data_IF_308311794199
#
_entry.id   IF_308311794199
#
_cell.length_a   1.000
_cell.length_b   1.000
_cell.length_c   1.000
_cell.angle_alpha   90.00
_cell.angle_beta   90.00
_cell.angle_gamma   90.00
#
_symmetry.space_group_name_H-M   'P 1'
#
loop_
_entity.id
_entity.type
_entity.pdbx_description
1 polymer ?
#
# COMPACT_ATOMS: atom_id res chain seq x y z
N UNK A 1 -6.14 24.35 9.37
CA UNK A 1 -5.51 23.97 7.93
C UNK A 1 -5.01 22.41 7.84
N UNK A 2 -5.36 21.56 6.57
CA UNK A 2 -5.47 20.54 6.18
C UNK A 2 -3.88 20.49 5.97
N UNK A 3 -3.15 18.72 6.12
CA UNK A 3 -1.93 18.22 6.47
C UNK A 3 -1.50 18.10 4.77
N UNK A 4 -2.85 17.24 3.90
CA UNK A 4 -2.86 17.25 2.55
C UNK A 4 -2.91 17.96 1.53
N UNK A 5 -1.83 18.62 0.69
CA UNK A 5 -1.75 19.39 -0.48
C UNK A 5 -2.39 18.98 -1.79
N UNK A 6 -3.35 18.72 -2.40
CA UNK A 6 -3.79 18.25 -3.21
C UNK A 6 -3.43 18.93 -4.90
N UNK A 7 -2.87 18.43 -5.76
CA UNK A 7 -2.67 19.12 -6.81
C UNK A 7 -3.10 17.98 -7.90
N UNK A 8 -3.82 18.96 -9.16
CA UNK A 8 -4.33 17.74 -10.13
C UNK A 8 -3.83 18.43 -11.24
N UNK A 9 -2.92 17.52 -11.77
CA UNK A 9 -2.12 17.93 -12.98
C UNK A 9 -3.02 17.91 -14.60
N UNK A 10 -3.98 18.15 -14.83
CA UNK A 10 -4.97 18.77 -15.68
C UNK A 10 -4.83 19.49 -17.11
N UNK A 11 -4.21 19.85 -17.20
CA UNK A 11 -3.25 20.46 -18.18
C UNK A 11 -4.13 20.30 -19.89
N UNK A 12 -4.17 18.81 -19.84
CA UNK A 12 -4.90 18.77 -21.07
C UNK A 12 -6.38 18.50 -20.99
N UNK A 13 -6.90 18.90 -19.97
CA UNK A 13 -8.37 18.61 -19.00
C UNK A 13 -8.87 17.19 -19.50
N UNK A 14 -8.21 16.09 -19.26
CA UNK A 14 -8.98 14.88 -18.99
C UNK A 14 -9.44 14.69 -18.22
N UNK A 15 -9.50 15.52 -16.71
CA UNK A 15 -10.47 15.10 -15.92
C UNK A 15 -11.06 15.88 -15.72
N UNK A 16 -12.59 15.97 -16.09
CA UNK A 16 -13.65 17.06 -15.88
C UNK A 16 -14.02 17.54 -14.10
N UNK A 17 -14.61 18.13 -13.74
CA UNK A 17 -15.17 19.22 -12.42
C UNK A 17 -15.85 18.01 -11.20
N UNK A 18 -16.30 16.92 -12.08
CA UNK A 18 -16.52 15.65 -11.34
C UNK A 18 -15.46 14.80 -10.77
N UNK A 19 -14.59 14.57 -11.51
CA UNK A 19 -13.61 13.64 -11.10
C UNK A 19 -12.53 14.59 -10.51
N UNK A 20 -12.16 15.91 -10.64
CA UNK A 20 -11.72 16.71 -9.75
C UNK A 20 -12.39 16.90 -8.13
N UNK A 21 -13.23 16.89 -8.12
CA UNK A 21 -14.36 16.50 -6.77
C UNK A 21 -14.49 15.48 -6.31
N UNK A 22 -14.37 14.42 -6.81
CA UNK A 22 -13.71 12.77 -6.22
C UNK A 22 -12.32 12.95 -5.73
N UNK A 23 -12.07 13.38 -6.53
CA UNK A 23 -9.93 13.54 -5.96
C UNK A 23 -9.71 14.08 -4.53
N UNK A 24 -10.90 15.40 -4.41
CA UNK A 24 -10.34 16.32 -3.30
C UNK A 24 -11.19 15.45 -1.89
N UNK A 25 -12.29 15.07 -2.51
CA UNK A 25 -13.42 14.16 -1.63
C UNK A 25 -12.79 13.37 -0.98
N UNK A 26 -11.72 12.42 -1.59
CA UNK A 26 -11.43 10.89 -0.96
C UNK A 26 -10.20 11.91 -0.78
N UNK A 27 -8.96 12.64 -0.66
CA UNK A 27 -7.88 13.61 -0.13
C UNK A 27 -8.64 13.71 1.32
N UNK A 28 -9.58 14.36 1.16
CA UNK A 28 -10.17 15.06 2.63
C UNK A 28 -10.29 13.31 3.55
N UNK A 29 -11.06 12.67 3.19
CA UNK A 29 -11.35 11.54 3.68
C UNK A 29 -10.43 11.09 4.32
N UNK A 30 -9.29 10.55 3.41
CA UNK A 30 -7.87 10.23 4.15
C UNK A 30 -7.08 10.77 4.92
N UNK A 31 -7.27 12.40 4.79
CA UNK A 31 -6.63 13.27 5.32
C UNK A 31 -7.88 12.90 7.07
N UNK A 32 -8.79 13.08 7.21
CA UNK A 32 -9.42 12.18 8.51
C UNK A 32 -9.03 11.66 8.67
N UNK A 33 -8.86 10.13 8.27
CA UNK A 33 -8.76 8.93 8.93
C UNK A 33 -7.40 9.02 9.22
N UNK A 34 -6.40 9.19 8.56
CA UNK A 34 -4.83 9.57 8.74
C UNK A 34 -4.95 10.17 10.52
N UNK A 35 -5.44 11.32 10.11
CA UNK A 35 -5.02 12.34 11.87
C UNK A 35 -6.06 11.61 13.00
N UNK A 36 -6.81 11.44 12.70
CA UNK A 36 -7.94 10.31 13.91
C UNK A 36 -6.76 9.50 14.28
N UNK A 37 -6.24 8.75 13.37
CA UNK A 37 -5.37 7.20 13.70
C UNK A 37 -4.18 7.69 14.05
N UNK A 38 -3.41 8.40 13.48
CA UNK A 38 -2.45 8.78 13.69
C UNK A 38 -2.10 10.51 14.36
N UNK A 39 -1.57 10.66 15.70
CA UNK A 39 -0.99 11.60 16.02
C UNK A 39 0.24 12.15 15.48
N UNK A 40 1.22 11.79 15.00
CA UNK A 40 2.40 11.75 14.39
C UNK A 40 2.62 11.94 12.93
N UNK A 41 0.48 12.04 12.45
CA UNK A 41 0.84 12.98 11.48
C UNK A 41 1.21 14.41 11.38
N UNK A 42 1.81 15.29 12.08
CA UNK A 42 2.13 16.29 12.05
C UNK A 42 2.42 16.73 10.86
N UNK A 43 2.68 16.67 9.81
CA UNK A 43 3.34 17.24 8.83
C UNK A 43 2.74 17.25 7.50
N UNK A 44 2.96 18.03 6.71
CA UNK A 44 2.60 18.30 5.21
C UNK A 44 2.72 17.47 4.01
N UNK A 45 1.88 17.26 3.45
CA UNK A 45 2.17 16.08 2.40
C UNK A 45 1.80 16.80 0.85
N UNK A 46 2.32 17.12 -0.12
CA UNK A 46 1.81 17.45 -1.29
C UNK A 46 1.59 15.98 -2.35
N UNK A 47 0.66 15.80 -2.74
CA UNK A 47 -0.39 15.04 -3.93
C UNK A 47 -0.48 15.32 -4.91
N UNK A 48 0.07 14.71 -5.80
CA UNK A 48 -0.14 14.96 -7.04
C UNK A 48 -1.21 14.24 -8.14
N UNK A 49 -2.00 14.50 -8.38
CA UNK A 49 -2.99 13.45 -9.60
C UNK A 49 -2.52 13.35 -10.77
N UNK A 50 -1.80 12.96 -11.37
CA UNK A 50 -1.58 12.57 -12.82
C UNK A 50 -2.70 11.49 -13.68
N UNK A 51 -2.42 12.11 -15.43
CA UNK A 51 -2.55 10.79 -16.01
C UNK A 51 -1.95 9.85 -15.76
N UNK A 52 -1.93 8.55 -16.30
CA UNK A 52 -0.55 7.56 -16.76
C UNK A 52 0.09 8.00 -17.37
N UNK A 53 1.67 7.40 -16.97
CA UNK A 53 2.57 6.96 -18.22
C UNK A 53 3.17 5.82 -18.19
N UNK A 54 4.66 5.33 -18.54
CA UNK A 54 5.37 4.41 -18.39
C UNK A 54 5.88 4.69 -17.67
N UNK A 55 6.37 5.55 -17.15
CA UNK A 55 6.88 5.51 -15.38
C UNK A 55 6.45 5.13 -14.31
N UNK A 56 4.63 5.47 -14.58
CA UNK A 56 3.84 5.71 -13.32
C UNK A 56 2.70 4.71 -13.75
N UNK A 57 2.93 3.77 -14.15
CA UNK A 57 1.50 2.47 -15.25
C UNK A 57 -0.02 2.47 -13.40
N UNK A 58 -0.62 2.44 -14.20
CA UNK A 58 -1.67 1.94 -13.24
C UNK A 58 -2.07 0.86 -13.24
N UNK A 59 -2.80 0.19 -11.85
CA UNK A 59 -2.81 -1.16 -12.00
C UNK A 59 -4.54 -1.51 -13.45
N UNK A 60 -3.98 -2.33 -14.09
CA UNK A 60 -5.36 -2.59 -15.54
C UNK A 60 -6.60 -2.64 -14.95
N UNK A 61 -6.57 -3.49 -14.37
CA UNK A 61 -7.72 -3.66 -13.48
C UNK A 61 -8.66 -3.05 -12.43
N UNK A 62 -7.90 -1.91 -11.66
CA UNK A 62 -8.55 -1.03 -11.06
C UNK A 62 -8.38 0.80 -11.34
N UNK A 63 -7.68 0.88 -12.54
CA UNK A 63 -7.78 2.03 -13.49
C UNK A 63 -6.91 3.36 -12.67
N UNK A 64 -6.24 2.71 -11.37
CA UNK A 64 -5.51 3.79 -10.37
C UNK A 64 -4.37 2.94 -9.99
N UNK A 65 -3.21 3.63 -10.14
CA UNK A 65 -2.04 3.21 -8.63
C UNK A 65 -1.20 4.35 -8.21
N UNK A 66 -0.58 4.05 -6.55
CA UNK A 66 0.12 5.14 -6.23
C UNK A 66 2.03 5.17 -6.17
N UNK A 67 2.54 6.49 -5.99
CA UNK A 67 3.67 6.35 -5.39
C UNK A 67 4.10 7.31 -4.54
N UNK A 68 4.45 6.89 -3.36
CA UNK A 68 5.26 7.98 -2.81
C UNK A 68 6.61 7.81 -3.29
N UNK A 69 7.52 8.85 -3.38
CA UNK A 69 8.71 9.44 -4.02
C UNK A 69 9.52 9.95 -2.71
N UNK A 70 9.11 10.49 -2.00
CA UNK A 70 9.84 11.07 -0.63
C UNK A 70 8.39 10.65 0.42
N UNK A 71 9.02 11.34 1.96
CA UNK A 71 7.89 11.13 3.05
C UNK A 71 6.65 12.30 2.82
N UNK A 72 7.31 13.23 1.96
CA UNK A 72 6.10 14.23 1.91
C UNK A 72 5.33 14.38 0.47
N UNK A 73 5.74 13.58 -0.83
CA UNK A 73 5.53 13.57 -1.70
C UNK A 73 4.71 12.45 -2.57
N UNK A 74 3.60 12.30 -3.04
CA UNK A 74 2.85 11.38 -3.35
C UNK A 74 1.96 11.61 -4.44
N UNK A 75 2.51 10.82 -6.02
CA UNK A 75 1.88 10.81 -6.90
C UNK A 75 0.67 9.74 -7.26
N UNK A 76 -0.28 10.17 -7.68
CA UNK A 76 -1.54 9.17 -7.92
C UNK A 76 -1.76 9.01 -9.47
N UNK A 77 -1.44 8.00 -10.02
CA UNK A 77 -1.40 8.03 -11.44
C UNK A 77 -3.30 7.17 -11.57
N UNK A 78 -4.11 7.79 -12.66
CA UNK A 78 -5.60 7.86 -12.69
C UNK A 78 -5.96 7.28 -14.14
N UNK A 79 -6.58 6.59 -14.66
CA UNK A 79 -6.88 6.16 -15.91
C UNK A 79 -8.18 6.10 -15.69
N UNK A 80 -8.90 7.13 -15.83
CA UNK A 80 -10.79 7.05 -16.39
C UNK A 80 -11.27 6.28 -17.55
N UNK A 81 -10.28 6.04 -18.05
CA UNK A 81 -10.64 5.12 -19.24
C UNK A 81 -10.81 3.44 -19.44
N UNK A 82 -9.89 3.27 -18.27
CA UNK A 82 -9.70 1.56 -17.59
C UNK A 82 -10.71 1.52 -17.02
N UNK A 83 -10.58 1.92 -15.51
CA UNK A 83 -11.80 2.29 -15.12
C UNK A 83 -12.35 3.38 -14.47
N UNK A 84 -13.65 4.12 -14.39
CA UNK A 84 -14.41 4.64 -13.65
C UNK A 84 -13.52 5.48 -12.74
N UNK A 85 -13.61 6.78 -12.17
CA UNK A 85 -12.97 6.76 -11.41
C UNK A 85 -13.89 6.90 -10.08
N UNK A 86 -13.30 6.21 -9.17
CA UNK A 86 -14.04 6.19 -7.84
C UNK A 86 -14.04 6.52 -6.55
N UNK A 87 -14.42 7.38 -5.59
CA UNK A 87 -13.98 8.02 -4.59
C UNK A 87 -13.50 7.13 -3.34
N UNK A 88 -14.17 5.47 -3.66
CA UNK A 88 -13.52 4.58 -2.82
C UNK A 88 -11.91 4.28 -3.41
N UNK A 89 -11.93 3.62 -4.33
CA UNK A 89 -10.76 3.82 -5.32
C UNK A 89 -9.38 4.71 -4.66
N UNK A 90 -9.78 6.16 -4.89
CA UNK A 90 -8.59 7.03 -4.33
C UNK A 90 -8.64 7.08 -3.03
N UNK A 91 -9.34 7.03 -2.61
CA UNK A 91 -9.09 7.12 -0.92
C UNK A 91 -8.36 5.81 -0.32
N UNK A 92 -8.69 4.72 -1.16
CA UNK A 92 -8.04 3.08 -0.66
C UNK A 92 -6.06 3.55 -1.04
N UNK A 93 -6.08 3.97 -2.40
CA UNK A 93 -4.62 4.20 -2.88
C UNK A 93 -4.46 5.60 -2.42
N UNK A 94 -4.64 6.23 -1.80
CA UNK A 94 -4.15 7.30 -0.69
C UNK A 94 -4.32 6.75 0.12
N UNK A 95 -4.63 6.07 1.20
CA UNK A 95 -4.11 5.44 2.64
C UNK A 95 -3.31 4.51 2.25
N UNK A 96 -3.25 3.65 1.52
CA UNK A 96 -1.67 3.31 1.09
C UNK A 96 -0.62 4.03 1.27
N UNK A 97 -0.67 5.00 0.19
CA UNK A 97 0.75 6.05 0.50
C UNK A 97 0.89 6.62 1.37
N UNK A 98 0.02 7.12 1.85
CA UNK A 98 0.01 7.59 3.44
C UNK A 98 0.95 6.82 4.34
N UNK A 99 0.56 5.14 4.41
CA UNK A 99 1.27 4.90 4.80
C UNK A 99 3.14 4.50 4.68
N UNK A 100 3.00 4.77 3.76
CA UNK A 100 4.65 5.20 3.35
C UNK A 100 5.29 6.46 3.73
N UNK A 101 4.73 7.28 3.39
CA UNK A 101 4.70 8.41 3.77
C UNK A 101 4.84 8.38 5.16
N UNK A 102 3.93 7.82 6.29
CA UNK A 102 3.78 8.39 7.94
C UNK A 102 5.58 7.43 8.26
N UNK A 103 5.63 6.45 7.68
CA UNK A 103 6.67 5.67 7.79
C UNK A 103 8.21 6.16 7.65
N UNK A 104 8.28 6.18 6.46
CA UNK A 104 9.42 7.17 6.18
C UNK A 104 9.47 9.01 6.61
N UNK A 105 8.69 9.59 7.08
CA UNK A 105 8.84 10.84 7.91
C UNK A 105 8.89 10.30 9.30
N UNK A 106 8.27 9.16 10.27
CA UNK A 106 8.88 9.00 11.14
C UNK A 106 9.59 7.58 11.99
N UNK A 107 9.80 6.96 11.35
CA UNK A 107 10.68 5.83 11.18
C UNK A 107 12.08 6.00 10.72
N UNK A 108 13.13 6.20 11.82
CA UNK A 108 14.80 6.05 11.14
C UNK A 108 15.18 4.47 10.32
N UNK A 109 14.76 4.38 9.79
CA UNK A 109 14.66 2.79 8.77
C UNK A 109 14.56 2.49 7.36
N UNK A 110 14.92 2.32 6.66
CA UNK A 110 15.19 2.20 5.50
C UNK A 110 15.02 0.88 5.13
N UNK A 111 13.96 -0.31 4.34
CA UNK A 111 13.39 -1.46 4.11
C UNK A 111 14.69 -1.51 2.98
N UNK A 112 15.83 -2.38 3.46
CA UNK A 112 17.22 -3.40 2.46
C UNK A 112 17.41 -4.46 2.32
N UNK A 113 16.16 -5.46 2.52
CA UNK A 113 16.32 -6.25 2.76
C UNK A 113 15.19 -6.70 1.70
N UNK A 114 14.69 -7.88 0.79
CA UNK A 114 13.61 -8.60 0.49
C UNK A 114 12.06 -8.22 1.04
N UNK A 115 12.87 -9.24 2.29
CA UNK A 115 11.58 -9.38 3.84
C UNK A 115 11.50 -7.68 3.87
N UNK A 116 12.33 -6.73 4.47
CA UNK A 116 11.66 -5.40 5.07
C UNK A 116 11.03 -4.96 3.66
N UNK A 117 10.98 -5.01 2.21
CA UNK A 117 10.02 -4.90 1.43
C UNK A 117 8.45 -5.14 1.50
N UNK A 118 8.98 -6.45 1.90
CA UNK A 118 7.17 -7.10 1.99
C UNK A 118 6.41 -6.68 3.40
N UNK A 119 7.48 -6.28 4.33
CA UNK A 119 6.94 -5.23 5.33
C UNK A 119 6.80 -4.36 5.39
N UNK A 120 6.85 -3.71 4.64
CA UNK A 120 7.06 -1.88 4.37
C UNK A 120 5.70 -1.99 3.35
N UNK A 121 5.34 -2.58 2.52
CA UNK A 121 4.31 -3.05 1.96
C UNK A 121 3.03 -3.61 2.39
N UNK A 122 3.23 -4.35 3.06
CA UNK A 122 2.40 -5.51 4.40
C UNK A 122 1.55 -4.23 5.49
N UNK A 123 2.38 -3.30 5.64
CA UNK A 123 1.72 -2.63 6.74
C UNK A 123 0.71 -1.40 6.22
N UNK A 124 0.98 -1.03 5.00
CA UNK A 124 0.66 -0.29 3.37
C UNK A 124 -0.74 -0.71 3.55
N UNK A 125 -0.64 -1.77 2.91
CA UNK A 125 -2.11 -3.32 2.86
C UNK A 125 -2.97 -3.30 3.88
N UNK A 126 -2.26 -3.57 4.81
CA UNK A 126 -3.07 -3.77 5.90
C UNK A 126 -3.67 -2.24 6.68
N UNK A 127 -3.14 -1.23 5.97
CA UNK A 127 -3.84 0.28 6.30
C UNK A 127 -4.70 0.56 5.82
N UNK A 128 -4.73 0.74 4.40
CA UNK A 128 -5.80 0.55 3.44
C UNK A 128 -6.77 -0.36 3.62
N UNK A 129 -6.55 -1.77 4.24
CA UNK A 129 -7.62 -2.40 4.81
C UNK A 129 -8.91 -1.72 5.73
N UNK A 130 -7.51 -1.44 6.82
CA UNK A 130 -8.27 -0.97 7.99
C UNK A 130 -9.01 0.58 7.52
N UNK A 131 -8.48 1.23 6.84
CA UNK A 131 -9.28 2.78 6.00
C UNK A 131 -10.75 2.24 5.55
N UNK A 132 -11.02 1.16 4.62
CA UNK A 132 -11.64 1.09 4.25
C UNK A 132 -13.06 0.48 4.47
N UNK A 133 -12.22 -0.59 5.73
CA UNK A 133 -13.50 -1.25 7.19
C UNK A 133 -14.04 -0.41 7.95
N UNK A 134 -13.31 0.56 8.32
CA UNK A 134 -13.83 2.04 9.35
C UNK A 134 -14.73 2.65 8.43
N UNK A 135 -14.80 2.83 6.94
CA UNK A 135 -16.20 3.83 6.57
C UNK A 135 -16.83 2.83 5.84
N UNK A 136 -16.90 1.46 6.39
CA UNK A 136 -18.05 0.47 5.94
C UNK A 136 -17.48 0.41 4.10
N UNK A 137 -16.81 1.00 3.42
CA UNK A 137 -16.78 1.02 2.13
C UNK A 137 -16.05 -0.58 1.42
N UNK A 138 -17.42 -1.23 0.98
CA UNK A 138 -17.35 -2.41 0.70
C UNK A 138 -17.15 -2.30 -1.19
N UNK A 139 -16.98 -1.68 -2.03
CA UNK A 139 -16.04 -0.93 -3.22
C UNK A 139 -14.55 -1.54 -3.00
N UNK A 140 -13.77 -1.98 -2.88
CA UNK A 140 -12.52 -2.14 -2.60
C UNK A 140 -11.95 -2.52 -4.02
N UNK A 141 -10.85 -2.46 -4.41
CA UNK A 141 -10.09 -3.19 -5.58
C UNK A 141 -9.74 -3.92 -5.85
N UNK A 142 -9.43 -4.08 -6.95
CA UNK A 142 -9.09 -5.87 -7.33
C UNK A 142 -8.18 -5.88 -6.95
N UNK A 143 -7.08 -5.35 -6.59
CA UNK A 143 -5.64 -5.30 -5.84
C UNK A 143 -6.27 -5.81 -4.67
N UNK A 144 -6.69 -5.60 -3.46
CA UNK A 144 -6.74 -5.55 -2.37
C UNK A 144 -7.54 -6.88 -1.89
N UNK A 145 -8.87 -6.83 -2.57
CA UNK A 145 -9.14 -8.09 -2.97
C UNK A 145 -8.65 -9.36 -3.81
N UNK A 146 -7.61 -9.34 -4.16
CA UNK A 146 -6.80 -10.56 -4.27
C UNK A 146 -5.87 -10.90 -3.14
N UNK A 147 -5.52 -9.93 -2.14
CA UNK A 147 -4.47 -9.71 -1.58
C UNK A 147 -5.41 -10.63 -0.76
N UNK A 148 -6.02 -9.96 -0.11
CA UNK A 148 -7.13 -10.66 1.41
C UNK A 148 -7.72 -11.77 1.00
N UNK A 149 -7.71 -12.25 -0.26
CA UNK A 149 -8.33 -13.62 -1.03
C UNK A 149 -6.86 -14.67 -0.99
N UNK A 150 -5.51 -14.12 -0.69
CA UNK A 150 -4.82 -15.44 -0.66
C UNK A 150 -4.89 -16.59 0.16
N UNK A 151 -4.84 -17.45 -0.29
CA UNK A 151 -5.16 -18.82 0.08
C UNK A 151 -3.60 -19.16 0.82
N UNK A 152 -4.05 -20.36 2.22
CA UNK A 152 -2.89 -20.39 3.03
C UNK A 152 -2.08 -21.32 2.31
N UNK A 153 -2.18 -22.02 1.46
CA UNK A 153 -1.52 -23.28 0.66
C UNK A 153 -0.79 -22.48 -0.23
N UNK A 154 -1.13 -20.99 -0.97
CA UNK A 154 -0.65 -20.07 -1.87
C UNK A 154 0.75 -19.44 -1.11
N UNK A 155 0.24 -18.98 0.34
CA UNK A 155 1.43 -18.60 1.33
C UNK A 155 2.16 -19.33 1.27
N UNK A 156 2.17 -21.04 2.00
CA UNK A 156 3.06 -21.54 2.04
C UNK A 156 3.84 -21.60 1.40
N UNK A 157 3.72 -21.65 -0.39
CA UNK A 157 4.16 -22.28 -1.41
C UNK A 157 5.44 -20.63 -1.63
N UNK A 158 4.94 -19.62 -1.57
CA UNK A 158 5.92 -18.64 -1.61
C UNK A 158 7.07 -18.02 -0.53
N UNK A 159 6.28 -18.69 0.69
CA UNK A 159 7.45 -18.74 1.94
C UNK A 159 8.40 -19.87 1.32
N UNK A 160 8.11 -20.81 1.23
CA UNK A 160 8.97 -22.27 0.68
C UNK A 160 9.87 -21.62 -0.95
N UNK A 161 9.37 -20.86 -1.61
CA UNK A 161 10.65 -20.33 -2.57
C UNK A 161 11.16 -19.20 -2.46
N UNK A 162 10.82 -18.44 -1.04
CA UNK A 162 11.95 -17.21 -0.66
C UNK A 162 11.82 -17.13 0.59
N UNK A 163 12.06 -18.31 1.57
CA UNK A 163 12.10 -18.43 2.80
C UNK A 163 13.99 -17.97 2.80
N UNK A 164 15.07 -18.52 1.69
CA UNK A 164 16.33 -18.47 2.14
C UNK A 164 16.97 -17.29 1.51
N UNK A 165 15.84 -16.36 0.88
CA UNK A 165 16.48 -15.00 0.25
C UNK A 165 15.88 -13.87 1.05
N UNK A 166 14.76 -14.18 2.02
CA UNK A 166 14.28 -12.97 3.11
C UNK A 166 15.36 -11.77 2.92
N UNK A 167 16.59 -12.47 3.49
CA UNK A 167 17.79 -11.65 3.86
C UNK A 167 18.55 -10.63 2.48
N UNK A 168 18.14 -11.38 1.49
CA UNK A 168 18.99 -10.95 0.32
C UNK A 168 18.35 -8.88 -0.06
N UNK A 169 19.53 -8.44 -0.06
CA UNK A 169 19.76 -6.97 -0.19
C UNK A 169 19.49 -6.60 -2.04
N UNK A 170 19.83 -8.01 -3.08
CA UNK A 170 19.48 -8.04 -4.01
C UNK A 170 18.75 -9.09 -4.51
N UNK A 171 17.55 -8.21 -5.39
CA UNK A 171 16.51 -9.56 -5.86
C UNK A 171 16.02 -9.05 -7.07
N UNK A 172 15.49 -9.13 -7.83
CA UNK A 172 14.06 -9.23 -8.92
C UNK A 172 12.98 -8.29 -8.20
N UNK A 173 12.81 -6.94 -8.09
CA UNK A 173 11.94 -6.22 -7.28
C UNK A 173 10.56 -6.22 -8.26
N UNK A 174 11.03 -6.28 -9.17
CA UNK A 174 9.73 -6.62 -10.62
C UNK A 174 9.03 -7.70 -10.63
N UNK A 175 9.67 -9.13 -10.47
CA UNK A 175 9.20 -10.16 -10.21
C UNK A 175 8.49 -10.59 -8.94
N UNK A 176 9.29 -10.28 -7.38
CA UNK A 176 8.93 -9.84 -6.53
C UNK A 176 7.21 -9.04 -6.08
N UNK A 177 7.23 -8.38 -6.70
CA UNK A 177 6.30 -6.71 -6.61
C UNK A 177 5.07 -6.97 -7.56
N UNK A 178 5.50 -6.83 -8.82
CA UNK A 178 4.82 -6.83 -9.44
C UNK A 178 4.40 -7.63 -10.55
N UNK A 179 5.04 -8.08 -11.34
CA UNK A 179 4.64 -9.56 -12.43
C UNK A 179 4.34 -10.58 -12.19
N UNK A 180 5.25 -11.13 -11.16
CA UNK A 180 5.26 -12.49 -10.37
C UNK A 180 6.74 -13.25 -11.84
N UNK A 181 6.45 -14.61 -11.27
CA UNK A 181 6.71 -15.69 -12.67
C UNK A 181 7.12 -16.96 -12.70
N UNK A 182 7.13 -17.65 -13.03
CA UNK A 182 7.08 -18.88 -13.47
C UNK A 182 6.52 -19.65 -12.05
N UNK A 183 7.42 -19.47 -11.18
CA UNK A 183 7.32 -19.62 -9.88
C UNK A 183 6.58 -19.20 -9.10
N UNK A 184 6.72 -17.51 -8.99
CA UNK A 184 5.67 -16.74 -8.07
C UNK A 184 4.78 -16.20 -8.99
N UNK A 185 3.64 -16.45 -8.32
CA UNK A 185 2.54 -15.22 -8.57
C UNK A 185 2.68 -13.92 -8.58
N UNK A 186 1.78 -13.21 -9.40
CA UNK A 186 1.69 -11.56 -9.39
C UNK A 186 1.13 -10.74 -7.74
N UNK A 187 2.18 -10.09 -7.69
CA UNK A 187 2.52 -9.67 -5.94
C UNK A 187 2.78 -10.45 -4.89
N UNK A 188 3.17 -11.62 -5.08
CA UNK A 188 3.78 -12.21 -4.24
C UNK A 188 4.39 -11.64 -2.73
N UNK A 189 5.65 -10.17 -3.00
CA UNK A 189 5.48 -9.40 -1.86
C UNK A 189 4.83 -8.76 -1.23
N UNK A 190 3.53 -7.99 -1.94
CA UNK A 190 2.14 -7.20 -1.37
C UNK A 190 1.95 -8.70 -0.24
N UNK A 191 1.62 -9.78 -0.97
CA UNK A 191 0.64 -11.15 -0.39
C UNK A 191 1.26 -11.55 1.18
N UNK A 192 2.74 -11.46 0.89
CA UNK A 192 3.60 -12.03 2.18
C UNK A 192 3.72 -11.10 2.99
N UNK A 193 4.22 -10.04 2.88
CA UNK A 193 3.96 -8.78 3.76
C UNK A 193 2.26 -8.37 4.15
N UNK A 194 1.29 -8.45 3.88
CA UNK A 194 0.33 -8.74 4.37
C UNK A 194 -0.02 -9.66 5.22
N UNK A 195 0.40 -10.69 4.77
CA UNK A 195 0.23 -12.03 5.58
C UNK A 195 1.22 -12.07 6.94
N UNK A 196 2.48 -11.94 7.16
CA UNK A 196 3.34 -11.49 8.30
C UNK A 196 3.25 -10.33 9.25
N UNK A 197 2.74 -9.22 8.58
CA UNK A 197 2.06 -7.90 9.16
C UNK A 197 0.70 -8.27 10.09
N UNK A 198 -0.22 -9.46 9.35
CA UNK A 198 -1.35 -10.22 10.24
C UNK A 198 -0.71 -10.58 11.38
N UNK A 199 0.24 -11.78 11.36
CA UNK A 199 0.28 -12.47 11.91
C UNK A 199 1.19 -12.06 13.14
N UNK A 200 1.87 -10.84 13.03
CA UNK A 200 2.78 -9.81 14.38
C UNK A 200 1.81 -9.22 14.89
N UNK A 201 0.31 -8.41 14.08
CA UNK A 201 -0.37 -7.79 15.08
C UNK A 201 -1.67 -8.76 15.72
N UNK A 202 -1.90 -9.92 15.47
CA UNK A 202 -2.34 -11.59 16.11
C UNK A 202 -1.59 -11.54 17.24
N UNK A 203 -0.18 -11.97 17.21
CA UNK A 203 0.60 -12.37 17.71
C UNK A 203 1.06 -10.99 19.11
N UNK A 204 0.98 -10.04 18.94
CA UNK A 204 1.79 -8.82 19.58
C UNK A 204 0.04 -7.86 20.08
N UNK A 205 -0.74 -8.61 20.10
CA UNK A 205 -2.22 -7.28 19.87
C UNK A 205 -2.17 -6.54 19.61
N UNK A 206 -0.88 -5.92 19.01
CA UNK A 206 -0.82 -4.34 18.28
C UNK A 206 -2.38 -4.08 17.66
N UNK A 207 -2.23 -2.85 17.47
CA UNK A 207 -2.88 -2.02 16.16
C UNK A 207 -1.97 -1.73 15.10
N UNK A 208 -2.95 -1.84 13.43
CA UNK A 208 -1.68 -1.13 12.80
C UNK A 208 -0.91 0.10 12.88
N UNK A 209 -1.83 1.01 13.42
CA UNK A 209 -1.22 2.38 14.10
C UNK A 209 0.16 2.24 14.79
N UNK A 210 0.10 1.08 15.59
CA UNK A 210 1.84 0.76 16.44
C UNK A 210 2.30 -0.18 15.58
N UNK A 211 1.98 -0.93 14.76
CA UNK A 211 3.33 -1.86 14.11
C UNK A 211 3.68 -0.56 12.79
N UNK A 212 2.67 0.21 12.52
CA UNK A 212 3.53 1.07 11.88
C UNK A 212 4.88 1.84 11.46
N UNK A 213 5.42 2.11 13.13
CA UNK A 213 5.95 2.55 13.56
C UNK A 213 7.36 1.56 14.20
N UNK A 214 7.02 0.19 14.37
CA UNK A 214 7.79 -0.73 14.34
C UNK A 214 8.84 -0.94 13.85
N UNK A 215 9.89 -1.64 14.55
CA UNK A 215 11.22 -1.85 13.37
C UNK A 215 10.90 -3.13 12.61
N UNK A 216 11.71 -2.81 11.79
CA UNK A 216 11.24 -3.90 10.53
C UNK A 216 11.78 -5.75 11.42
N UNK A 217 12.87 -5.61 12.35
CA UNK A 217 13.43 -6.34 12.99
C UNK A 217 12.29 -7.13 14.00
N UNK A 218 11.31 -6.45 14.15
CA UNK A 218 10.28 -6.75 15.11
C UNK A 218 9.25 -8.16 14.36
N UNK A 219 9.17 -8.02 12.72
CA UNK A 219 8.58 -8.90 12.21
C UNK A 219 9.22 -10.00 11.81
N UNK A 220 9.72 -10.76 12.73
CA UNK A 220 9.97 -12.05 12.82
C UNK A 220 9.24 -12.92 12.01
N UNK A 221 9.52 -13.78 10.67
CA UNK A 221 8.49 -14.78 9.79
C UNK A 221 8.85 -15.86 11.07
N UNK A 222 7.80 -15.96 11.58
CA UNK A 222 7.87 -17.79 12.34
C UNK A 222 8.03 -19.28 11.17
N UNK A 223 8.98 -19.25 10.95
CA UNK A 223 9.03 -20.06 9.95
C UNK A 223 9.73 -21.60 10.53
N UNK A 224 9.72 -21.87 11.94
CA UNK A 224 10.08 -23.07 12.90
C UNK A 224 8.97 -23.22 13.30
N UNK A 225 7.54 -23.79 12.56
CA UNK A 225 6.93 -24.80 13.13
C UNK A 225 5.68 -25.57 11.68
N UNK A 226 6.23 -25.92 11.30
CA UNK A 226 5.91 -27.44 10.16
C UNK A 226 6.28 -28.36 11.59
N UNK A 227 4.67 -29.02 11.73
CA UNK A 227 4.19 -29.96 12.63
C UNK A 227 4.96 -31.11 11.92
N UNK A 228 5.96 -31.90 12.25
CA UNK A 228 6.33 -33.31 11.74
C UNK A 228 4.82 -34.00 11.96
#
# INVERSE_FOLDING_TARGET
MGKIYLHIANANHIFNDTDCFIFRQAAKKAEVFISEMFQQFNYNVDMVVITPSFLLPTITEDGIAGRTHNSRLIMLSVNKHQHQINEDFVFETICHELAHSLRWEKVPEYAETMFDGMILEGLAVVLEEEAMNRFKQYNKQFFLRKIQNTKQKEVDAMIAALKNNFNNTAYDYNAIFYTGNDNLPRWTGYKLGYYFVKQYLLKTNQTIAQATFASYRDFTPDIEKSPS
#
